data_IF_506057418130
#
_entry.id   IF_506057418130
#
_cell.length_a   1.000
_cell.length_b   1.000
_cell.length_c   1.000
_cell.angle_alpha   90.00
_cell.angle_beta   90.00
_cell.angle_gamma   90.00
#
_symmetry.space_group_name_H-M   'P 1'
#
loop_
_entity.id
_entity.type
_entity.pdbx_description
1 polymer ?
#
# COMPACT_ATOMS: atom_id res chain seq x y z
N UNK A 1 11.28 19.57 9.01
CA UNK A 1 10.33 18.32 9.36
C UNK A 1 10.24 16.99 8.90
N UNK A 2 10.20 15.84 9.02
CA UNK A 2 10.61 14.73 9.01
C UNK A 2 9.63 14.43 7.28
N UNK A 3 10.79 13.88 6.19
CA UNK A 3 9.52 13.25 5.40
C UNK A 3 8.71 12.54 5.38
N UNK A 4 7.11 12.66 4.91
CA UNK A 4 6.25 12.12 5.52
C UNK A 4 5.75 10.96 4.16
N UNK A 5 5.79 9.65 4.53
CA UNK A 5 5.75 8.30 3.54
C UNK A 5 4.25 8.01 3.74
N UNK A 6 3.77 7.91 2.53
CA UNK A 6 2.20 7.12 2.49
C UNK A 6 2.51 5.75 2.16
N UNK A 7 1.87 4.93 3.28
CA UNK A 7 1.67 3.54 2.64
C UNK A 7 0.59 2.85 2.84
N UNK A 8 0.86 1.91 1.44
CA UNK A 8 -0.45 1.37 1.59
C UNK A 8 -0.17 -0.29 2.18
N UNK A 9 -1.38 -1.33 2.39
CA UNK A 9 -0.69 -2.43 2.78
C UNK A 9 0.06 -2.56 3.57
N UNK A 10 0.01 -1.30 4.43
CA UNK A 10 1.20 -1.60 5.53
C UNK A 10 0.66 -2.23 6.79
N UNK A 11 -0.59 -2.67 6.90
CA UNK A 11 -1.22 -3.67 7.89
C UNK A 11 -0.89 -5.53 7.47
N UNK A 12 -0.14 -5.36 6.60
CA UNK A 12 -0.21 -6.75 6.06
C UNK A 12 1.10 -7.26 7.16
N UNK A 13 1.10 -8.56 7.47
CA UNK A 13 1.84 -8.99 8.26
C UNK A 13 3.69 -9.06 8.26
N UNK A 14 3.57 -9.20 6.70
CA UNK A 14 5.16 -8.67 6.75
C UNK A 14 6.15 -6.82 6.22
N UNK A 15 4.95 -6.25 6.40
CA UNK A 15 5.40 -4.81 6.20
C UNK A 15 5.26 -4.32 7.45
N UNK A 16 4.70 -4.63 8.46
CA UNK A 16 4.86 -3.67 9.88
C UNK A 16 6.47 -3.59 10.48
N UNK A 17 7.35 -4.45 10.40
CA UNK A 17 8.66 -4.01 10.81
C UNK A 17 9.12 -2.75 9.70
N UNK A 18 9.00 -2.78 8.66
CA UNK A 18 9.13 -1.69 7.64
C UNK A 18 8.73 -0.34 8.01
N UNK A 19 7.56 -0.11 8.46
CA UNK A 19 7.29 0.74 9.20
C UNK A 19 7.65 1.32 10.52
N UNK A 20 7.75 0.24 11.79
CA UNK A 20 8.44 0.33 12.61
C UNK A 20 10.24 0.73 12.14
N UNK A 21 10.79 0.35 11.45
CA UNK A 21 12.11 1.32 11.25
C UNK A 21 12.22 2.13 10.61
N UNK A 22 11.06 2.75 9.74
CA UNK A 22 10.62 4.31 9.38
C UNK A 22 10.96 5.23 10.12
N UNK A 23 10.18 5.11 11.03
CA UNK A 23 9.53 5.90 12.35
C UNK A 23 10.26 5.99 13.62
N UNK A 24 11.33 4.63 13.87
CA UNK A 24 12.21 4.47 15.38
C UNK A 24 13.31 5.88 15.36
N UNK A 25 13.56 5.95 14.19
CA UNK A 25 14.85 6.76 14.47
C UNK A 25 14.74 8.56 14.05
N UNK A 26 13.06 8.48 13.61
CA UNK A 26 12.55 9.80 13.67
C UNK A 26 12.97 10.81 12.01
N UNK A 27 13.27 10.16 11.40
CA UNK A 27 13.48 10.25 9.91
C UNK A 27 12.88 10.85 9.27
N UNK A 28 11.39 9.71 9.41
CA UNK A 28 10.31 9.24 8.42
C UNK A 28 9.10 9.79 9.44
N UNK A 29 8.40 10.50 8.89
CA UNK A 29 6.81 10.32 9.65
C UNK A 29 5.92 9.32 8.42
N UNK A 30 5.03 8.44 9.27
CA UNK A 30 3.92 7.33 8.28
C UNK A 30 2.71 7.80 8.40
N UNK A 31 2.18 7.73 7.33
CA UNK A 31 0.82 7.71 6.82
C UNK A 31 0.51 6.11 6.04
N UNK A 32 -0.36 5.46 7.07
CA UNK A 32 -0.59 4.13 6.77
C UNK A 32 -2.08 4.13 6.29
N UNK A 33 -2.23 3.65 5.44
CA UNK A 33 -3.92 3.25 4.68
C UNK A 33 -4.54 1.90 5.54
N UNK A 34 -5.43 1.93 5.94
CA UNK A 34 -6.22 0.79 6.74
C UNK A 34 -7.26 0.72 6.10
N UNK A 35 -8.27 -0.58 6.13
CA UNK A 35 -9.38 -0.92 5.42
C UNK A 35 -10.18 -1.26 6.93
N UNK A 36 -9.47 -0.96 8.14
CA UNK A 36 -10.18 -0.78 9.20
C UNK A 36 -9.21 -0.71 10.80
N UNK A 37 -9.59 0.79 11.34
CA UNK A 37 -8.81 1.09 12.61
C UNK A 37 -9.05 0.53 13.67
N UNK A 38 -9.86 -0.57 13.87
CA UNK A 38 -9.96 -1.63 14.72
C UNK A 38 -8.93 -2.66 14.70
N UNK A 39 -8.63 -2.60 13.71
CA UNK A 39 -7.52 -3.83 13.95
C UNK A 39 -6.44 -3.94 14.63
N UNK A 40 -6.50 -5.26 15.44
CA UNK A 40 -4.83 -5.26 16.22
C UNK A 40 -3.68 -4.36 15.80
N UNK A 41 -3.73 -4.77 14.02
CA UNK A 41 -2.54 -4.74 13.48
C UNK A 41 -2.38 -2.97 13.24
N UNK A 42 -3.63 -2.24 13.07
CA UNK A 42 -3.45 -0.90 12.75
C UNK A 42 -3.25 -0.32 14.32
N UNK A 43 -4.14 -0.67 15.23
CA UNK A 43 -3.93 0.17 16.61
C UNK A 43 -2.25 -0.22 17.24
N UNK A 44 -1.81 -1.82 17.04
CA UNK A 44 -0.23 -1.98 17.04
C UNK A 44 0.98 -0.54 16.39
N UNK A 45 0.41 -0.24 15.50
CA UNK A 45 1.43 0.90 14.47
C UNK A 45 0.85 2.11 14.90
N UNK A 46 -0.26 2.61 15.34
CA UNK A 46 -0.69 4.05 15.94
C UNK A 46 0.02 4.06 17.65
N UNK A 47 0.57 3.13 17.87
CA UNK A 47 1.31 2.95 19.21
C UNK A 47 3.06 3.14 18.77
N UNK A 48 3.48 3.02 17.35
CA UNK A 48 4.84 3.86 17.27
C UNK A 48 4.97 4.95 17.55
N UNK A 49 4.06 5.79 17.67
CA UNK A 49 4.91 7.16 17.55
C UNK A 49 4.32 7.83 16.15
N UNK A 50 5.33 8.61 15.37
CA UNK A 50 4.67 9.64 14.45
C UNK A 50 3.95 8.43 12.88
N UNK A 51 3.17 8.08 13.80
CA UNK A 51 2.18 7.34 12.62
C UNK A 51 0.61 7.56 12.75
N UNK A 52 0.14 8.36 11.42
CA UNK A 52 -1.16 8.92 11.47
C UNK A 52 -1.73 7.62 10.49
N UNK A 53 -3.11 7.35 10.56
CA UNK A 53 -3.98 6.15 10.23
C UNK A 53 -4.80 6.84 9.26
N UNK A 54 -4.83 6.31 8.10
CA UNK A 54 -6.10 6.94 6.87
C UNK A 54 -7.17 5.28 7.19
N UNK A 55 -8.52 5.79 7.26
CA UNK A 55 -9.66 4.51 7.13
C UNK A 55 -9.69 4.88 5.62
N UNK A 56 -10.02 3.85 4.92
CA UNK A 56 -10.27 3.37 3.46
C UNK A 56 -9.84 2.64 2.54
N UNK A 57 -10.62 2.12 2.01
CA UNK A 57 -10.50 0.92 0.47
C UNK A 57 -9.14 1.76 -0.15
N UNK A 58 -7.87 0.53 -0.67
CA UNK A 58 -6.90 1.22 -1.21
C UNK A 58 -7.40 1.00 -2.96
N UNK A 59 -8.62 0.59 -2.83
CA UNK A 59 -9.51 0.43 -4.09
C UNK A 59 -10.21 2.05 -4.65
N UNK A 60 -9.89 2.92 -4.02
CA UNK A 60 -10.61 4.20 -3.81
C UNK A 60 -10.29 5.12 -4.24
N UNK A 61 -9.95 5.96 -5.93
CA UNK A 61 -9.04 7.30 -5.85
C UNK A 61 -8.98 7.85 -4.85
N UNK A 62 -10.42 8.59 -4.18
CA UNK A 62 -10.53 9.72 -3.46
C UNK A 62 -9.84 9.39 -2.44
N UNK A 63 -9.50 8.43 -1.50
CA UNK A 63 -8.89 7.67 -0.05
C UNK A 63 -7.40 7.46 -0.69
N UNK A 64 -7.17 7.40 -1.77
CA UNK A 64 -6.04 7.20 -2.22
C UNK A 64 -4.93 8.76 -2.60
N UNK A 65 -6.58 9.96 -2.74
CA UNK A 65 -5.88 11.01 -2.70
C UNK A 65 -5.46 11.77 -1.10
N UNK A 66 -6.80 11.53 -0.74
CA UNK A 66 -6.60 12.19 0.71
C UNK A 66 -5.23 11.41 1.72
N UNK A 67 -5.12 9.82 1.25
CA UNK A 67 -3.43 9.35 2.04
C UNK A 67 -2.28 10.05 1.34
N UNK A 68 -2.82 10.23 -0.01
CA UNK A 68 -0.99 11.04 -0.78
C UNK A 68 -0.75 12.59 -0.43
N UNK A 69 -1.96 13.26 0.18
CA UNK A 69 -2.01 15.06 0.14
C UNK A 69 -0.98 15.21 1.08
N UNK A 70 -0.24 15.65 0.90
CA UNK A 70 0.66 16.95 1.58
C UNK A 70 2.30 15.59 2.36
N UNK A 71 2.09 14.24 1.60
CA UNK A 71 3.38 13.14 1.64
C UNK A 71 4.56 13.91 0.91
N UNK A 72 5.83 13.23 0.77
CA UNK A 72 6.63 13.40 0.06
C UNK A 72 7.17 12.06 -0.52
N UNK A 73 6.73 10.90 -0.20
CA UNK A 73 7.27 9.56 -0.75
C UNK A 73 5.67 9.02 -0.60
N UNK A 74 5.54 7.82 -1.30
CA UNK A 74 4.96 6.48 -1.16
C UNK A 74 5.30 5.41 -1.49
N UNK A 75 4.82 4.42 -0.58
CA UNK A 75 5.69 3.15 -0.27
C UNK A 75 3.62 1.98 -0.85
N UNK A 76 3.47 2.02 -1.93
CA UNK A 76 2.12 1.16 -2.35
C UNK A 76 2.74 -0.08 -2.52
N UNK A 77 1.89 -1.26 -1.54
CA UNK A 77 1.95 -2.52 -2.28
C UNK A 77 0.34 -3.06 -1.30
N UNK A 78 0.00 -3.67 -3.15
CA UNK A 78 -1.24 -3.79 -3.19
C UNK A 78 -1.29 -5.36 -2.95
N UNK A 79 -2.16 -6.19 -2.41
CA UNK A 79 -2.25 -7.65 -2.55
C UNK A 79 -2.79 -8.08 -3.35
N UNK A 80 -2.00 -8.71 -3.95
CA UNK A 80 -2.51 -9.36 -5.34
C UNK A 80 -3.45 -10.67 -5.30
N UNK A 81 -3.01 -11.49 -4.09
CA UNK A 81 -4.00 -12.58 -3.54
C UNK A 81 -5.52 -12.40 -2.92
N UNK A 82 -5.67 -10.91 -2.79
CA UNK A 82 -6.96 -10.94 -2.14
C UNK A 82 -7.45 -10.02 -3.16
N UNK A 83 -7.12 -8.75 -3.57
CA UNK A 83 -7.29 -8.50 -4.89
C UNK A 83 -7.49 -9.32 -6.25
N UNK A 84 -6.64 -9.39 -6.40
CA UNK A 84 -6.87 -10.35 -7.77
C UNK A 84 -5.71 -9.34 -8.86
N UNK A 85 -4.88 -10.38 -9.71
CA UNK A 85 -3.90 -9.40 -10.36
C UNK A 85 -4.40 -8.37 -11.41
N UNK A 86 -5.61 -8.56 -11.82
CA UNK A 86 -6.23 -7.32 -12.73
C UNK A 86 -6.13 -5.98 -11.66
N UNK A 87 -6.86 -6.48 -10.86
CA UNK A 87 -7.58 -5.04 -9.85
C UNK A 87 -5.83 -4.67 -9.39
N UNK A 88 -4.66 -5.72 -8.67
CA UNK A 88 -3.70 -5.16 -8.54
C UNK A 88 -3.05 -4.07 -9.23
N UNK A 89 -2.91 -4.67 -10.15
CA UNK A 89 -2.44 -3.83 -11.29
C UNK A 89 -2.89 -2.60 -11.89
N UNK A 90 -4.37 -2.84 -11.95
CA UNK A 90 -4.93 -0.51 -12.24
C UNK A 90 -5.27 -0.51 -10.73
N UNK A 91 -4.96 -0.81 -9.69
CA UNK A 91 -4.93 0.17 -8.73
C UNK A 91 -3.27 0.62 -8.38
N UNK A 92 -2.44 -0.21 -8.85
CA UNK A 92 -1.00 0.04 -8.50
C UNK A 92 -0.69 1.83 -9.84
N UNK A 93 -1.18 0.90 -10.84
CA UNK A 93 -0.82 2.03 -11.68
C UNK A 93 -1.98 4.08 -11.67
N UNK A 94 -3.83 3.73 -10.95
CA UNK A 94 -3.98 4.46 -10.39
C UNK A 94 -3.11 5.60 -9.31
N UNK A 95 -2.64 4.55 -8.25
CA UNK A 95 -1.97 5.12 -7.33
C UNK A 95 -0.76 5.95 -7.77
N UNK A 96 -0.25 5.81 -8.87
CA UNK A 96 0.69 5.89 -9.21
C UNK A 96 0.84 7.97 -9.92
N UNK A 97 -0.37 7.54 -10.73
CA UNK A 97 -0.69 8.91 -11.57
C UNK A 97 -1.39 9.64 -10.37
N UNK A 98 -2.28 9.12 -8.93
CA UNK A 98 -2.33 10.01 -8.06
C UNK A 98 -1.29 10.59 -7.49
N UNK A 99 -0.41 10.24 -7.13
CA UNK A 99 1.04 10.34 -6.50
C UNK A 99 1.86 11.47 -7.76
N UNK A 100 1.54 11.22 -8.77
CA UNK A 100 1.85 12.62 -9.54
C UNK A 100 1.02 13.99 -9.41
N UNK A 101 0.02 13.27 -9.12
CA UNK A 101 -0.54 14.41 -9.27
C UNK A 101 -0.78 15.52 -7.77
N UNK A 102 -0.44 14.60 -6.87
CA UNK A 102 -0.05 15.46 -5.56
C UNK A 102 1.90 15.89 -5.37
N UNK A 103 2.32 15.33 -6.38
CA UNK A 103 4.00 15.82 -6.36
C UNK A 103 5.08 15.28 -5.17
N UNK A 104 4.74 13.44 -5.68
CA UNK A 104 4.80 12.89 -4.59
C UNK A 104 6.60 12.81 -5.53
N UNK A 105 7.70 13.04 -4.54
CA UNK A 105 8.79 12.78 -4.72
C UNK A 105 9.53 11.39 -5.08
N UNK A 106 9.08 10.56 -4.89
CA UNK A 106 9.52 9.51 -4.63
C UNK A 106 8.27 8.11 -4.74
N UNK A 107 8.24 7.00 -5.49
CA UNK A 107 6.88 6.25 -5.47
C UNK A 107 7.76 5.35 -5.70
N UNK A 108 7.74 3.91 -4.65
CA UNK A 108 8.08 2.77 -4.12
C UNK A 108 6.84 1.52 -4.25
N UNK A 109 6.79 1.01 -5.35
CA UNK A 109 6.09 -0.29 -5.36
C UNK A 109 6.33 -1.78 -5.01
N UNK A 110 5.50 -2.49 -4.29
CA UNK A 110 6.18 -3.48 -4.04
C UNK A 110 4.84 -4.58 -4.55
N UNK A 111 5.78 -5.80 -5.68
CA UNK A 111 5.23 -6.24 -6.42
C UNK A 111 5.84 -7.76 -6.29
N UNK A 112 4.87 -8.50 -6.47
CA UNK A 112 5.76 -9.96 -6.61
C UNK A 112 5.30 -10.58 -8.08
N UNK A 113 6.06 -11.59 -8.51
CA UNK A 113 5.62 -11.85 -10.16
C UNK A 113 4.34 -12.72 -9.96
N UNK A 114 3.35 -12.24 -10.99
CA UNK A 114 2.33 -12.89 -11.25
C UNK A 114 2.38 -14.22 -11.35
N UNK A 115 1.48 -15.25 -10.33
CA UNK A 115 1.42 -16.58 -10.96
C UNK A 115 1.45 -16.91 -12.07
N UNK A 116 2.12 -17.56 -13.09
CA UNK A 116 1.66 -18.35 -13.92
C UNK A 116 0.32 -19.47 -13.67
N UNK A 117 -0.63 -19.09 -14.20
CA UNK A 117 -1.66 -19.82 -14.38
C UNK A 117 -1.04 -20.98 -15.28
N UNK A 118 -0.95 -21.95 -15.25
CA UNK A 118 -0.70 -23.05 -16.11
C UNK A 118 -1.19 -23.06 -17.34
N UNK A 119 -1.31 -22.69 -18.01
CA UNK A 119 -1.84 -22.84 -19.45
C UNK A 119 -2.48 -24.45 -19.97
N UNK A 120 -1.93 -25.35 -19.45
CA UNK A 120 -2.71 -26.39 -19.45
C UNK A 120 -3.96 -27.09 -18.94
N UNK A 121 -4.42 -25.95 -18.43
CA UNK A 121 -5.70 -25.89 -18.31
C UNK A 121 -6.84 -25.97 -18.96
N UNK A 122 -6.44 -25.61 -20.62
CA UNK A 122 -7.22 -25.66 -21.73
C UNK A 122 -6.71 -26.29 -22.58
N UNK A 123 -5.81 -27.39 -22.66
CA UNK A 123 -5.80 -28.47 -23.36
C UNK A 123 -6.52 -29.85 -23.07
N UNK A 124 -6.79 -29.65 -21.97
CA UNK A 124 -8.08 -31.24 -21.82
C UNK A 124 -9.51 -30.89 -21.91
N UNK A 125 -9.85 -30.12 -22.76
CA UNK A 125 -11.07 -29.92 -22.90
C UNK A 125 -11.40 -30.54 -24.78
N UNK A 126 -10.68 -30.89 -25.38
CA UNK A 126 -10.32 -31.55 -26.65
C UNK A 126 -10.01 -32.62 -27.53
N UNK A 127 -10.22 -33.87 -25.90
CA UNK A 127 -10.30 -34.89 -26.33
C UNK A 127 -11.62 -35.51 -26.43
#
# INVERSE_FOLDING_TARGET
MAPKVFIVGGTGAQRTPVIKGLVQDGAYSARVLTSDLNSVRARGLAQLGDVELVEGPFASGSDLGKGLQGCDCAFVNIDGFNAGAKSEIFWAIRAYEIAIEEGIKLFIYGNSPPRLQDEQSQSNLSE
#
